data_IF_822672470894
#
_entry.id   IF_822672470894
#
_cell.length_a   1.000
_cell.length_b   1.000
_cell.length_c   1.000
_cell.angle_alpha   90.00
_cell.angle_beta   90.00
_cell.angle_gamma   90.00
#
_symmetry.space_group_name_H-M   'P 1'
#
loop_
_entity.id
_entity.type
_entity.pdbx_description
1 polymer ?
#
# COMPACT_ATOMS: atom_id res chain seq x y z
N UNK A 1 0.44 -120.89 22.80
CA UNK A 1 -0.98 -120.06 22.74
C UNK A 1 -2.18 -120.40 23.79
N UNK A 2 -1.74 -119.53 24.25
CA UNK A 2 -2.77 -119.52 24.94
C UNK A 2 -4.29 -118.71 24.87
N UNK A 3 -5.30 -119.08 25.06
CA UNK A 3 -6.06 -118.12 24.82
C UNK A 3 -6.73 -117.07 25.93
N UNK A 4 -6.57 -115.78 25.57
CA UNK A 4 -7.13 -114.59 26.20
C UNK A 4 -8.38 -114.38 26.70
N UNK A 5 -8.81 -114.76 28.15
CA UNK A 5 -9.45 -115.07 28.67
C UNK A 5 -10.58 -113.65 28.40
N UNK A 6 -11.48 -113.29 28.08
CA UNK A 6 -12.41 -112.17 28.09
C UNK A 6 -13.16 -112.21 29.37
N UNK A 7 -13.30 -111.38 29.50
CA UNK A 7 -14.02 -111.59 31.39
C UNK A 7 -14.99 -110.42 30.53
N UNK A 8 -16.31 -110.31 30.65
CA UNK A 8 -17.12 -109.81 30.83
C UNK A 8 -17.55 -108.90 31.54
N UNK A 9 -17.78 -107.13 30.83
CA UNK A 9 -17.99 -106.04 31.58
C UNK A 9 -19.28 -106.14 31.63
N UNK A 10 -19.41 -105.78 33.76
CA UNK A 10 -20.50 -105.36 34.08
C UNK A 10 -21.69 -104.57 33.14
N UNK A 11 -22.86 -104.58 33.00
CA UNK A 11 -23.81 -103.66 32.15
C UNK A 11 -23.89 -102.41 32.48
N UNK A 12 -23.17 -102.17 33.34
CA UNK A 12 -22.90 -100.20 33.54
C UNK A 12 -21.92 -99.65 33.18
N UNK A 13 -20.67 -101.03 32.50
CA UNK A 13 -19.54 -100.21 31.79
C UNK A 13 -19.48 -100.54 30.33
N UNK A 14 -20.77 -100.84 29.99
CA UNK A 14 -21.11 -101.09 28.63
C UNK A 14 -21.66 -100.06 28.00
N UNK A 15 -22.17 -99.02 28.95
CA UNK A 15 -22.85 -97.22 28.83
C UNK A 15 -21.98 -96.50 28.64
N UNK A 16 -20.77 -96.68 28.76
CA UNK A 16 -19.95 -95.66 29.55
C UNK A 16 -19.25 -95.13 27.92
N UNK A 17 -18.86 -94.19 27.44
CA UNK A 17 -18.72 -93.76 26.35
C UNK A 17 -17.45 -93.91 26.14
N UNK A 18 -16.18 -94.72 24.96
CA UNK A 18 -14.97 -94.77 24.90
C UNK A 18 -14.46 -93.28 24.85
N UNK A 19 -13.36 -93.03 25.53
CA UNK A 19 -12.92 -91.61 25.53
C UNK A 19 -12.72 -92.22 24.78
N UNK A 20 -12.67 -91.62 23.04
CA UNK A 20 -11.78 -91.52 22.04
C UNK A 20 -10.20 -90.67 22.32
N UNK A 21 -9.18 -91.18 22.39
CA UNK A 21 -8.08 -90.19 22.96
C UNK A 21 -7.87 -90.02 21.52
N UNK A 22 -7.98 -88.36 21.49
CA UNK A 22 -8.10 -87.84 19.90
C UNK A 22 -6.24 -87.74 19.93
N UNK A 23 -5.77 -87.64 18.74
CA UNK A 23 -4.16 -87.67 18.55
C UNK A 23 -3.81 -86.64 18.76
N UNK A 24 -2.65 -86.05 19.92
CA UNK A 24 -1.93 -84.77 19.92
C UNK A 24 -0.84 -84.57 19.12
N UNK A 25 -1.96 -84.24 17.73
CA UNK A 25 -0.46 -83.78 16.87
C UNK A 25 0.29 -82.65 17.42
N UNK A 26 1.46 -83.36 17.81
CA UNK A 26 2.43 -82.00 17.84
C UNK A 26 2.37 -81.37 16.73
N UNK A 27 2.60 -80.43 16.24
CA UNK A 27 2.81 -79.79 15.19
C UNK A 27 4.26 -79.86 15.38
N UNK A 28 5.22 -80.58 14.72
CA UNK A 28 6.24 -80.43 14.88
C UNK A 28 6.73 -79.12 14.13
N UNK A 29 7.46 -77.95 14.68
CA UNK A 29 8.19 -77.51 14.26
C UNK A 29 9.29 -77.20 12.43
N UNK A 30 8.33 -76.75 11.39
CA UNK A 30 8.82 -77.01 10.04
C UNK A 30 10.80 -77.05 10.18
N UNK A 31 11.64 -77.55 9.62
CA UNK A 31 13.04 -77.26 9.26
C UNK A 31 13.26 -76.13 9.36
N UNK A 32 12.01 -75.56 8.25
CA UNK A 32 12.32 -74.13 7.11
C UNK A 32 12.07 -73.41 8.25
N UNK A 33 11.07 -73.23 9.31
CA UNK A 33 11.12 -72.14 10.54
C UNK A 33 12.54 -71.68 11.03
N UNK A 34 13.69 -73.00 11.23
CA UNK A 34 15.15 -72.64 11.96
C UNK A 34 16.25 -72.56 11.11
N UNK A 35 15.46 -71.98 9.47
CA UNK A 35 17.19 -71.66 8.88
C UNK A 35 17.68 -70.24 8.81
N UNK A 36 18.51 -69.88 9.62
CA UNK A 36 18.40 -68.53 9.86
C UNK A 36 18.73 -67.51 8.81
N UNK A 37 18.09 -67.96 7.71
CA UNK A 37 18.23 -66.82 6.85
C UNK A 37 16.75 -66.52 6.33
N UNK A 38 15.70 -67.62 6.61
CA UNK A 38 14.25 -67.42 7.05
C UNK A 38 13.86 -66.63 7.94
N UNK A 39 14.88 -66.44 9.17
CA UNK A 39 14.57 -65.63 10.49
C UNK A 39 14.99 -64.66 10.15
N UNK A 40 15.99 -63.95 9.47
CA UNK A 40 16.76 -62.70 9.00
C UNK A 40 15.99 -62.18 8.39
N UNK A 41 15.47 -62.66 6.69
CA UNK A 41 14.51 -62.81 5.99
C UNK A 41 12.97 -61.92 6.62
N UNK A 42 11.81 -62.68 7.71
CA UNK A 42 10.76 -62.49 8.58
C UNK A 42 10.89 -61.09 9.34
N UNK A 43 12.35 -61.18 9.68
CA UNK A 43 12.51 -60.21 11.09
C UNK A 43 12.78 -58.94 9.43
N UNK A 44 13.34 -58.80 8.25
CA UNK A 44 13.38 -57.67 7.63
C UNK A 44 12.28 -57.21 6.77
N UNK A 45 11.39 -58.24 6.75
CA UNK A 45 10.19 -58.13 5.97
C UNK A 45 8.89 -57.67 6.52
N UNK A 46 9.52 -57.97 8.40
CA UNK A 46 8.30 -57.38 9.29
C UNK A 46 8.80 -55.64 9.71
N UNK A 47 10.01 -55.59 9.85
CA UNK A 47 10.74 -54.63 9.68
C UNK A 47 9.90 -53.06 8.89
N UNK A 48 10.61 -53.94 7.70
CA UNK A 48 9.67 -52.81 6.23
C UNK A 48 8.43 -52.59 6.61
N UNK A 49 7.44 -53.84 6.37
CA UNK A 49 6.23 -53.24 6.90
C UNK A 49 5.78 -52.66 7.96
N UNK A 50 6.78 -52.51 9.08
CA UNK A 50 6.55 -51.79 10.36
C UNK A 50 6.94 -50.71 9.65
N UNK A 51 7.90 -50.29 9.17
CA UNK A 51 8.19 -48.69 8.68
C UNK A 51 6.76 -48.29 8.03
N UNK A 52 6.89 -49.08 6.82
CA UNK A 52 5.78 -48.89 5.81
C UNK A 52 4.51 -48.91 6.60
N UNK A 53 3.73 -49.18 7.33
CA UNK A 53 2.39 -49.16 8.29
C UNK A 53 3.09 -47.31 9.08
N UNK A 54 4.31 -47.12 9.64
CA UNK A 54 4.37 -45.94 10.35
C UNK A 54 5.16 -44.74 9.43
N UNK A 55 5.24 -44.98 8.70
CA UNK A 55 5.53 -44.05 7.45
C UNK A 55 4.14 -43.20 6.64
N UNK A 56 3.08 -44.27 6.18
CA UNK A 56 2.23 -44.61 5.76
C UNK A 56 0.97 -43.54 6.70
N UNK A 57 1.16 -44.24 8.23
CA UNK A 57 0.25 -43.64 9.43
C UNK A 57 0.45 -42.09 9.79
N UNK A 58 1.94 -42.12 9.59
CA UNK A 58 2.41 -40.42 9.68
C UNK A 58 2.05 -39.57 8.48
N UNK A 59 1.62 -40.04 7.20
CA UNK A 59 1.24 -38.97 6.36
C UNK A 59 0.11 -39.00 6.16
N UNK A 60 -0.57 -39.87 6.87
CA UNK A 60 -1.95 -39.79 6.34
C UNK A 60 -2.33 -38.83 7.58
N UNK A 61 -1.38 -38.54 9.03
CA UNK A 61 -1.98 -37.97 10.64
C UNK A 61 -1.57 -36.76 9.77
N UNK A 62 -0.26 -36.44 8.98
CA UNK A 62 0.09 -35.17 9.18
C UNK A 62 -0.93 -34.80 7.55
N UNK A 63 -1.06 -34.80 6.94
CA UNK A 63 -2.43 -34.77 5.99
C UNK A 63 -3.05 -34.43 6.43
N UNK A 64 -3.99 -34.90 7.26
CA UNK A 64 -5.00 -34.57 8.17
C UNK A 64 -4.63 -33.28 9.12
N UNK A 65 -3.52 -32.76 10.10
CA UNK A 65 -3.09 -32.07 10.59
C UNK A 65 -2.98 -31.14 9.74
N UNK A 66 -2.30 -30.85 8.14
CA UNK A 66 -2.31 -29.53 7.56
C UNK A 66 -3.30 -29.12 6.76
N UNK A 67 -4.44 -30.18 6.94
CA UNK A 67 -5.78 -29.52 6.57
C UNK A 67 -6.57 -29.17 7.62
N UNK A 68 -6.58 -29.23 8.92
CA UNK A 68 -7.05 -28.94 9.89
C UNK A 68 -7.42 -27.76 10.10
N UNK A 69 -8.19 -26.93 10.35
CA UNK A 69 -8.84 -25.71 10.95
C UNK A 69 -7.70 -24.97 11.74
N UNK A 70 -6.97 -23.89 11.66
CA UNK A 70 -6.10 -23.28 12.77
C UNK A 70 -6.52 -23.05 13.94
N UNK A 71 -6.08 -22.34 14.88
CA UNK A 71 -6.34 -21.59 16.11
C UNK A 71 -6.93 -20.01 15.62
N UNK A 72 -6.53 -19.33 14.63
CA UNK A 72 -7.27 -17.69 14.64
C UNK A 72 -8.85 -17.78 14.36
N UNK A 73 -9.49 -17.20 15.65
CA UNK A 73 -10.46 -16.55 15.80
C UNK A 73 -10.79 -15.95 14.65
N UNK A 74 -10.07 -14.80 14.27
CA UNK A 74 -10.48 -14.07 13.61
C UNK A 74 -9.65 -13.20 12.32
N UNK A 75 -9.60 -12.50 11.33
CA UNK A 75 -8.76 -12.32 10.17
C UNK A 75 -7.36 -11.53 10.64
N UNK A 76 -5.80 -12.30 10.64
CA UNK A 76 -4.93 -11.67 11.37
C UNK A 76 -4.06 -10.73 10.12
N UNK A 77 -3.42 -9.69 10.36
CA UNK A 77 -2.51 -9.38 9.74
C UNK A 77 -0.81 -9.83 9.80
N UNK A 78 -0.22 -10.29 9.18
CA UNK A 78 1.16 -10.88 9.72
C UNK A 78 2.36 -10.02 8.53
N UNK A 79 3.42 -9.49 8.99
CA UNK A 79 4.63 -9.33 8.26
C UNK A 79 5.80 -9.80 8.46
N UNK A 80 5.56 -11.04 7.33
CA UNK A 80 6.67 -11.39 7.25
C UNK A 80 8.16 -10.78 6.42
N UNK A 81 9.20 -10.60 7.21
CA UNK A 81 10.85 -9.84 6.83
C UNK A 81 11.08 -10.64 5.62
N UNK A 82 11.77 -9.93 5.00
CA UNK A 82 12.96 -9.97 3.72
C UNK A 82 14.07 -10.92 4.56
N UNK A 83 14.21 -11.95 3.89
CA UNK A 83 15.08 -12.94 3.75
C UNK A 83 15.12 -13.66 5.52
N UNK A 84 13.69 -14.06 5.78
CA UNK A 84 13.13 -14.88 6.40
C UNK A 84 13.56 -16.17 6.29
N UNK A 85 13.98 -16.99 6.54
CA UNK A 85 14.16 -18.37 6.67
C UNK A 85 12.74 -19.37 7.28
N UNK A 86 12.86 -20.78 6.21
CA UNK A 86 11.55 -21.70 7.02
C UNK A 86 11.29 -21.65 8.39
N UNK A 87 12.56 -21.65 9.33
CA UNK A 87 12.38 -21.65 10.89
C UNK A 87 12.11 -20.11 11.45
N UNK A 88 12.83 -19.17 10.76
CA UNK A 88 12.21 -17.95 11.41
C UNK A 88 10.46 -17.77 11.01
N UNK A 89 10.58 -17.93 9.73
CA UNK A 89 8.42 -18.00 9.36
C UNK A 89 7.48 -18.81 9.85
N UNK A 90 7.93 -19.94 10.45
CA UNK A 90 7.16 -21.13 11.16
C UNK A 90 6.91 -20.04 12.99
N UNK A 91 8.58 -19.85 13.00
CA UNK A 91 8.44 -19.07 14.96
C UNK A 91 7.13 -17.80 14.77
N UNK A 92 7.81 -17.20 13.58
CA UNK A 92 6.98 -15.44 13.56
C UNK A 92 4.96 -16.20 13.61
N UNK A 93 4.87 -17.51 12.59
CA UNK A 93 3.33 -17.76 12.94
C UNK A 93 3.27 -18.08 13.90
N UNK A 94 3.86 -19.10 14.55
CA UNK A 94 2.97 -19.61 15.83
C UNK A 94 3.24 -18.44 16.97
N UNK A 95 4.16 -17.56 16.78
CA UNK A 95 4.35 -16.51 18.22
C UNK A 95 3.12 -15.25 17.57
N UNK A 96 2.17 -15.14 16.43
CA UNK A 96 1.25 -14.61 16.14
C UNK A 96 -0.09 -15.11 15.92
N UNK A 97 0.40 -16.46 16.31
CA UNK A 97 -0.74 -17.38 17.27
C UNK A 97 -1.52 -17.66 15.41
N UNK A 98 -0.47 -17.77 14.41
CA UNK A 98 -1.37 -18.20 13.16
C UNK A 98 -1.77 -19.28 12.74
N UNK A 99 -0.79 -20.44 13.52
CA UNK A 99 -0.12 -21.69 13.36
C UNK A 99 -0.66 -22.32 15.01
N UNK A 100 -0.75 -23.40 15.00
CA UNK A 100 -0.73 -24.06 16.37
C UNK A 100 1.02 -24.23 17.08
N UNK A 101 1.32 -23.88 17.97
CA UNK A 101 2.84 -24.44 18.25
C UNK A 101 3.49 -25.28 18.28
N UNK A 102 3.34 -26.23 17.43
CA UNK A 102 3.44 -27.35 16.75
C UNK A 102 4.65 -27.03 15.26
N UNK A 103 5.38 -26.27 15.07
CA UNK A 103 6.01 -25.46 14.03
C UNK A 103 6.58 -26.82 13.03
N UNK A 104 6.34 -27.78 13.91
CA UNK A 104 6.90 -29.07 12.95
C UNK A 104 5.90 -29.45 11.45
N UNK A 105 4.65 -29.28 11.58
CA UNK A 105 3.85 -28.92 11.00
C UNK A 105 3.62 -28.28 9.27
N UNK A 106 4.18 -27.18 9.59
CA UNK A 106 4.33 -25.83 9.07
C UNK A 106 5.60 -26.33 7.85
N UNK A 107 6.74 -26.72 8.47
CA UNK A 107 8.00 -27.17 8.36
C UNK A 107 7.84 -28.47 7.16
N UNK A 108 6.72 -28.99 7.24
CA UNK A 108 6.53 -30.59 7.21
C UNK A 108 5.37 -30.03 5.85
N UNK A 109 4.59 -29.45 5.97
CA UNK A 109 3.86 -29.15 5.15
C UNK A 109 4.89 -28.26 4.04
N UNK A 110 5.36 -27.27 4.32
CA UNK A 110 6.21 -26.31 3.14
C UNK A 110 7.25 -27.69 2.54
N UNK A 111 7.92 -28.78 2.85
CA UNK A 111 8.57 -29.63 1.98
C UNK A 111 7.15 -30.49 1.30
N UNK A 112 6.34 -31.07 2.02
CA UNK A 112 5.40 -31.57 1.20
C UNK A 112 4.94 -30.93 0.05
N UNK A 113 4.49 -29.58 -0.43
CA UNK A 113 4.43 -28.74 -0.96
C UNK A 113 5.56 -28.34 -1.63
N UNK A 114 6.55 -29.03 -1.69
CA UNK A 114 7.85 -28.61 -2.33
C UNK A 114 7.91 -26.72 -2.29
N UNK A 115 7.73 -26.21 -1.70
CA UNK A 115 7.41 -24.67 -1.33
C UNK A 115 8.59 -24.13 -0.88
N UNK A 116 9.86 -24.78 -0.77
CA UNK A 116 10.96 -24.58 0.38
C UNK A 116 11.36 -23.26 -0.30
N UNK A 117 11.55 -23.42 -1.48
CA UNK A 117 12.17 -22.18 -2.77
C UNK A 117 11.27 -20.56 -2.91
N UNK A 118 9.99 -20.95 -2.41
CA UNK A 118 8.66 -20.25 -3.04
C UNK A 118 7.90 -19.18 -1.85
N UNK A 119 8.82 -19.24 -0.82
CA UNK A 119 8.10 -18.29 -0.14
C UNK A 119 8.48 -17.22 0.18
N UNK A 120 7.47 -16.07 -0.29
CA UNK A 120 7.61 -15.13 -0.47
C UNK A 120 7.48 -13.41 1.28
N UNK A 121 8.85 -13.21 1.01
CA UNK A 121 8.12 -11.83 2.11
C UNK A 121 6.90 -10.87 1.76
N UNK A 122 6.25 -10.58 2.55
CA UNK A 122 5.10 -9.60 2.42
C UNK A 122 4.32 -9.59 3.90
N UNK A 123 3.55 -8.54 3.83
CA UNK A 123 2.38 -8.39 4.65
C UNK A 123 0.93 -9.20 4.45
N UNK A 124 0.65 -10.11 4.86
CA UNK A 124 -0.40 -11.21 4.66
C UNK A 124 -1.52 -11.38 5.65
N UNK A 125 -2.86 -11.10 5.03
CA UNK A 125 -3.77 -11.16 5.42
C UNK A 125 -4.21 -13.28 6.03
N UNK A 126 -4.49 -13.76 7.21
CA UNK A 126 -4.66 -14.87 7.53
C UNK A 126 -5.92 -15.08 7.79
N UNK A 127 -6.96 -15.64 7.13
CA UNK A 127 -8.29 -15.73 7.55
C UNK A 127 -8.46 -16.78 8.87
N UNK A 128 -9.75 -15.86 9.51
CA UNK A 128 -10.14 -16.88 10.46
C UNK A 128 -9.94 -18.11 10.18
N UNK A 129 -9.52 -19.35 11.39
CA UNK A 129 -9.46 -20.59 11.08
C UNK A 129 -8.20 -21.42 9.65
N UNK A 130 -7.59 -20.55 8.99
CA UNK A 130 -7.05 -20.77 8.13
C UNK A 130 -6.09 -22.42 8.65
N UNK A 131 -6.19 -23.01 7.54
CA UNK A 131 -5.16 -24.31 7.95
C UNK A 131 -3.67 -24.12 7.20
N UNK A 132 -3.49 -24.79 8.08
CA UNK A 132 -1.60 -24.62 8.09
C UNK A 132 -1.15 -25.04 6.58
N UNK A 133 -2.13 -25.82 5.51
CA UNK A 133 -2.14 -25.89 4.02
C UNK A 133 -2.34 -24.13 3.77
N UNK A 134 -3.27 -23.65 3.87
CA UNK A 134 -3.85 -22.61 3.51
C UNK A 134 -2.66 -21.32 3.42
N UNK A 135 -2.16 -21.12 4.73
CA UNK A 135 -1.07 -20.01 5.16
C UNK A 135 0.31 -20.58 4.48
N UNK A 136 0.71 -21.71 3.67
CA UNK A 136 1.39 -21.80 3.04
C UNK A 136 1.39 -21.49 1.62
N UNK A 137 0.26 -22.01 1.04
CA UNK A 137 0.15 -21.69 0.13
C UNK A 137 -0.46 -19.78 -0.59
N UNK A 138 -0.59 -19.49 0.66
CA UNK A 138 -1.00 -17.72 0.88
C UNK A 138 0.41 -17.41 0.29
N UNK A 139 0.98 -17.62 1.36
CA UNK A 139 2.92 -17.34 1.50
C UNK A 139 3.29 -18.05 -0.22
N UNK A 140 3.20 -18.35 -0.51
CA UNK A 140 3.94 -19.19 -2.02
C UNK A 140 3.37 -18.56 -2.70
N UNK A 141 1.72 -18.36 -3.19
CA UNK A 141 1.39 -17.33 -4.14
C UNK A 141 1.67 -15.78 -4.03
N UNK A 142 2.30 -15.73 -2.92
CA UNK A 142 2.41 -14.04 -2.60
C UNK A 142 1.18 -13.23 -3.17
N UNK A 143 0.39 -13.75 -1.99
CA UNK A 143 -0.99 -12.92 -1.65
C UNK A 143 -1.23 -11.75 -0.62
N UNK A 144 -0.27 -10.73 -1.17
CA UNK A 144 0.60 -9.89 0.15
C UNK A 144 -0.59 -8.71 -0.36
N UNK A 145 -0.93 -8.00 1.14
CA UNK A 145 -1.59 -6.75 0.92
C UNK A 145 -1.07 -5.60 0.10
N UNK A 146 -2.17 -5.03 -0.70
CA UNK A 146 -1.67 -3.93 -1.14
C UNK A 146 -2.01 -3.33 -0.71
N UNK A 147 -1.13 -2.00 -0.73
CA UNK A 147 -1.92 -0.82 0.08
C UNK A 147 -1.64 -0.02 -1.25
N UNK A 148 -2.10 1.46 -1.24
CA UNK A 148 -2.69 2.47 -2.31
C UNK A 148 -2.11 3.93 -1.47
N UNK A 149 -1.35 4.41 -2.58
CA UNK A 149 -1.28 5.85 -2.50
C UNK A 149 -2.24 6.61 -3.31
N UNK A 150 -2.58 7.79 -3.16
CA UNK A 150 -3.12 8.40 -3.67
C UNK A 150 -2.62 9.76 -4.13
N UNK A 151 -2.20 10.31 -5.18
CA UNK A 151 -1.41 11.62 -5.56
C UNK A 151 -1.94 12.29 -6.17
N UNK A 152 -2.87 13.38 -6.05
CA UNK A 152 -3.33 14.07 -6.58
C UNK A 152 -2.93 15.15 -7.16
N UNK A 153 -3.56 16.01 -8.56
CA UNK A 153 -2.93 16.38 -9.52
C UNK A 153 -2.98 17.92 -9.54
N UNK A 154 -1.64 18.31 -9.95
CA UNK A 154 -1.14 19.90 -9.86
C UNK A 154 -0.58 20.42 -8.19
N UNK A 155 -0.46 19.15 -8.04
CA UNK A 155 0.96 19.28 -6.20
C UNK A 155 2.32 19.28 -7.41
N UNK A 156 2.85 20.37 -6.20
CA UNK A 156 4.41 20.46 -6.64
C UNK A 156 5.37 19.46 -6.25
N UNK A 157 6.06 19.56 -6.98
CA UNK A 157 7.15 18.31 -6.61
C UNK A 157 7.17 18.29 -4.88
N UNK A 158 7.71 19.15 -4.71
CA UNK A 158 7.86 19.38 -2.39
C UNK A 158 6.80 18.74 -2.24
N UNK A 159 5.27 19.27 -2.28
CA UNK A 159 3.73 18.62 -2.33
C UNK A 159 4.39 16.88 -1.83
N UNK A 160 4.55 16.82 -3.54
CA UNK A 160 4.33 15.25 -3.53
C UNK A 160 5.08 14.70 -2.56
N UNK A 161 6.84 14.73 -2.56
CA UNK A 161 7.34 14.19 -1.81
C UNK A 161 6.73 14.58 -0.08
N UNK A 162 6.32 15.83 0.63
CA UNK A 162 6.28 15.72 1.79
C UNK A 162 4.93 14.56 2.22
N UNK A 163 3.98 14.60 0.55
CA UNK A 163 2.65 13.54 1.12
C UNK A 163 3.49 11.75 0.86
N UNK A 164 4.73 11.52 0.16
CA UNK A 164 5.43 10.22 0.47
C UNK A 164 6.07 10.31 1.90
N UNK A 165 6.44 10.97 2.65
CA UNK A 165 7.24 11.15 3.38
C UNK A 165 6.36 11.19 5.00
N UNK A 166 5.23 11.47 4.64
CA UNK A 166 4.17 11.40 5.94
C UNK A 166 3.29 9.90 5.46
N UNK A 167 3.61 8.78 4.44
CA UNK A 167 2.74 7.48 4.44
C UNK A 167 4.12 6.53 5.30
N UNK A 168 3.57 6.32 6.29
CA UNK A 168 4.05 5.24 7.22
C UNK A 168 4.64 3.95 6.99
N UNK A 169 4.23 3.18 5.51
CA UNK A 169 4.16 2.03 5.16
C UNK A 169 5.20 2.35 3.76
N UNK A 170 5.65 2.86 3.28
CA UNK A 170 6.68 3.74 2.49
C UNK A 170 8.05 3.52 3.42
N UNK A 171 8.44 2.99 2.83
CA UNK A 171 10.25 3.04 3.88
C UNK A 171 11.08 4.08 3.29
N UNK A 172 12.41 4.12 3.61
CA UNK A 172 13.46 4.41 3.76
C UNK A 172 13.13 6.18 3.28
N UNK A 173 14.26 6.72 2.80
CA UNK A 173 14.32 8.31 2.87
C UNK A 173 14.51 8.62 1.47
N UNK A 174 14.24 10.18 0.68
CA UNK A 174 14.02 10.92 -0.53
C UNK A 174 15.78 11.56 -0.27
N UNK A 175 16.48 11.30 -1.28
CA UNK A 175 17.49 12.14 -1.35
C UNK A 175 17.41 13.47 -1.58
N UNK A 176 16.68 13.45 -2.92
CA UNK A 176 16.71 14.62 -3.61
C UNK A 176 15.06 15.19 -4.08
N UNK A 177 14.35 16.77 -4.10
CA UNK A 177 13.46 16.71 -4.77
C UNK A 177 13.08 16.65 -5.84
N UNK A 178 12.27 15.95 -7.22
CA UNK A 178 12.24 15.50 -8.13
C UNK A 178 12.36 17.09 -8.65
N UNK A 179 12.00 16.95 -10.16
CA UNK A 179 12.37 18.23 -10.98
C UNK A 179 10.88 18.18 -11.29
N UNK A 180 10.33 19.53 -11.17
CA UNK A 180 8.98 20.16 -11.69
C UNK A 180 8.28 19.21 -12.91
N UNK A 181 7.31 18.29 -13.20
CA UNK A 181 6.79 18.06 -14.20
C UNK A 181 6.93 16.28 -14.43
N UNK A 182 7.79 16.26 -13.66
CA UNK A 182 8.74 14.75 -13.76
C UNK A 182 7.92 13.80 -13.76
N UNK A 183 7.27 13.70 -12.32
CA UNK A 183 6.24 12.96 -11.98
C UNK A 183 4.73 12.70 -12.31
N UNK A 184 3.73 11.94 -12.96
CA UNK A 184 3.24 11.37 -12.82
C UNK A 184 2.08 11.27 -11.60
N UNK A 185 0.85 12.43 -11.07
CA UNK A 185 -0.03 11.85 -10.18
C UNK A 185 -1.03 11.35 -10.67
N UNK A 186 -1.30 10.18 -9.65
CA UNK A 186 -2.20 9.01 -9.71
C UNK A 186 -2.33 8.10 -8.44
N UNK A 187 -3.55 7.39 -8.73
CA UNK A 187 -3.25 6.19 -7.23
C UNK A 187 -2.04 5.01 -7.77
N UNK A 188 -1.05 5.04 -6.76
CA UNK A 188 -0.22 3.65 -6.72
C UNK A 188 -0.57 2.71 -5.56
N UNK A 189 -0.83 1.69 -6.19
CA UNK A 189 -0.17 0.03 -5.31
C UNK A 189 1.13 -0.04 -5.16
N UNK A 190 1.47 -0.60 -3.67
CA UNK A 190 2.02 -0.74 -3.63
C UNK A 190 2.62 -1.95 -1.80
N UNK A 191 3.29 -2.81 -2.27
CA UNK A 191 3.64 -3.27 -1.02
C UNK A 191 4.54 -3.13 -0.37
N UNK A 192 4.18 -3.41 1.00
CA UNK A 192 4.80 -3.40 2.73
C UNK A 192 6.30 -3.36 2.28
N UNK A 193 7.42 -2.61 2.34
CA UNK A 193 8.57 -2.90 2.16
C UNK A 193 9.37 -1.90 1.09
N UNK A 194 8.20 -1.44 -0.08
CA UNK A 194 8.25 -0.42 -1.10
C UNK A 194 9.05 0.60 -0.79
N UNK A 195 9.67 1.06 -1.10
CA UNK A 195 10.84 2.55 -0.74
C UNK A 195 9.83 3.88 -1.64
N UNK A 196 10.29 4.66 -0.65
CA UNK A 196 9.31 6.02 -1.34
C UNK A 196 10.30 6.39 -2.49
N UNK A 197 12.00 5.94 -2.46
CA UNK A 197 12.76 6.15 -4.17
C UNK A 197 12.16 5.81 -5.04
N UNK A 198 11.98 3.94 -4.85
CA UNK A 198 10.91 3.72 -6.07
C UNK A 198 9.61 4.21 -6.34
N UNK A 199 9.04 4.67 -5.43
CA UNK A 199 7.59 5.31 -5.87
C UNK A 199 7.87 6.57 -6.74
N UNK A 200 9.05 6.92 -6.12
CA UNK A 200 9.53 8.19 -7.40
C UNK A 200 9.91 7.52 -8.68
N UNK A 201 10.47 6.91 -8.85
CA UNK A 201 10.82 6.29 -10.21
C UNK A 201 9.83 5.71 -10.36
N UNK A 202 8.90 5.05 -10.17
CA UNK A 202 7.60 4.60 -10.66
C UNK A 202 6.79 5.51 -10.89
N UNK A 203 6.83 6.89 -10.49
CA UNK A 203 5.97 7.91 -11.13
C UNK A 203 6.58 8.60 -11.90
N UNK A 204 8.31 8.66 -12.04
CA UNK A 204 8.55 9.42 -13.29
C UNK A 204 8.36 8.41 -14.47
N UNK A 205 8.89 6.97 -14.43
CA UNK A 205 8.70 6.27 -15.46
C UNK A 205 7.43 6.50 -16.37
N UNK A 206 6.12 6.44 -15.31
CA UNK A 206 5.33 6.91 -15.66
C UNK A 206 4.92 8.16 -16.63
N UNK A 207 5.30 9.10 -15.78
CA UNK A 207 5.51 10.19 -16.64
C UNK A 207 5.98 10.53 -17.85
N UNK A 208 7.27 9.59 -18.00
CA UNK A 208 7.84 9.69 -19.58
C UNK A 208 7.23 8.62 -20.22
N UNK A 209 6.90 7.64 -20.07
CA UNK A 209 5.42 7.11 -20.95
C UNK A 209 4.41 7.77 -21.42
N UNK A 210 4.02 8.21 -20.55
CA UNK A 210 2.85 9.30 -21.01
C UNK A 210 2.81 10.32 -22.03
N UNK A 211 4.62 11.19 -21.49
CA UNK A 211 4.56 12.21 -22.47
C UNK A 211 5.23 12.07 -23.40
N UNK A 212 5.85 10.59 -23.53
CA UNK A 212 6.26 10.07 -25.44
C UNK A 212 5.02 9.94 -26.03
N UNK A 213 3.74 8.73 -25.52
CA UNK A 213 2.69 8.57 -26.19
C UNK A 213 1.45 9.97 -26.64
N UNK A 214 1.58 10.68 -25.66
CA UNK A 214 1.00 11.93 -25.88
C UNK A 214 1.68 12.86 -27.07
N UNK A 215 3.16 13.27 -26.66
CA UNK A 215 4.19 13.98 -28.02
C UNK A 215 4.05 13.03 -29.47
N UNK A 216 3.87 12.09 -29.50
CA UNK A 216 3.27 11.17 -30.92
C UNK A 216 1.90 11.63 -31.32
N UNK A 217 0.96 11.63 -30.15
CA UNK A 217 -0.32 11.66 -30.94
C UNK A 217 -0.95 13.31 -31.03
N UNK A 218 0.09 14.42 -30.57
CA UNK A 218 -0.37 15.81 -30.94
C UNK A 218 -1.09 16.27 -31.85
N UNK A 219 -1.92 17.24 -32.00
CA UNK A 219 -1.80 18.11 -33.12
C UNK A 219 -0.74 19.17 -33.80
N UNK A 220 -0.61 18.57 -34.86
CA UNK A 220 -0.04 18.74 -36.17
C UNK A 220 0.61 20.34 -35.76
N UNK A 221 -0.54 21.45 -35.82
CA UNK A 221 -0.64 22.86 -35.66
C UNK A 221 -0.10 23.32 -34.16
N UNK A 222 0.28 23.01 -33.30
CA UNK A 222 0.47 22.73 -31.87
C UNK A 222 1.85 23.62 -32.02
N UNK A 223 1.77 25.30 -30.99
CA UNK A 223 2.87 26.09 -31.44
C UNK A 223 3.95 25.40 -30.25
N UNK A 224 4.15 24.46 -30.01
CA UNK A 224 5.96 23.71 -29.08
C UNK A 224 6.46 22.67 -30.26
N UNK A 225 7.56 23.18 -29.17
CA UNK A 225 8.77 22.43 -30.17
C UNK A 225 9.29 21.26 -29.95
N UNK A 226 8.78 21.42 -28.16
CA UNK A 226 9.57 20.16 -27.48
C UNK A 226 8.25 19.35 -26.37
N UNK A 227 8.53 17.90 -25.75
CA UNK A 227 7.59 17.21 -25.00
C UNK A 227 8.41 18.26 -23.61
N UNK A 228 9.05 18.87 -23.50
CA UNK A 228 9.17 19.65 -21.98
C UNK A 228 8.55 20.75 -22.23
N UNK A 229 8.07 21.42 -23.44
CA UNK A 229 7.00 23.04 -23.48
C UNK A 229 6.10 22.48 -23.33
N UNK A 230 5.36 20.71 -23.76
CA UNK A 230 3.82 20.09 -23.37
C UNK A 230 3.64 20.12 -21.91
N UNK A 231 4.91 19.85 -21.49
CA UNK A 231 4.64 19.65 -19.81
C UNK A 231 4.53 21.00 -19.43
N UNK A 232 5.36 22.29 -19.55
CA UNK A 232 4.90 23.57 -18.63
C UNK A 232 3.97 23.85 -19.10
N UNK A 233 3.34 23.54 -20.17
CA UNK A 233 1.69 24.11 -21.06
C UNK A 233 0.84 23.49 -19.83
N UNK A 234 0.70 22.32 -20.25
CA UNK A 234 -0.13 21.17 -19.33
C UNK A 234 -0.42 21.63 -17.56
N UNK A 235 1.23 21.69 -16.95
CA UNK A 235 0.93 22.39 -15.87
C UNK A 235 0.05 24.25 -15.49
N UNK A 236 0.69 24.56 -16.43
CA UNK A 236 -0.42 25.68 -16.54
C UNK A 236 -2.24 25.46 -16.33
N UNK A 237 -2.24 24.37 -17.57
CA UNK A 237 -3.89 24.33 -17.87
C UNK A 237 -4.39 23.67 -16.71
N UNK A 238 -3.32 22.74 -15.77
CA UNK A 238 -4.06 22.22 -14.64
C UNK A 238 -4.26 22.90 -13.75
N UNK A 239 -3.20 23.95 -13.66
CA UNK A 239 -3.94 24.92 -12.66
C UNK A 239 -5.04 26.01 -12.83
N UNK A 240 -4.95 26.37 -14.09
CA UNK A 240 -6.27 26.67 -14.74
C UNK A 240 -7.99 26.56 -14.24
N UNK A 241 -8.15 25.19 -14.74
CA UNK A 241 -9.34 24.83 -14.69
C UNK A 241 -9.59 23.28 -13.87
N UNK A 242 -10.34 23.10 -12.93
CA UNK A 242 -10.46 22.22 -12.57
C UNK A 242 -11.84 21.25 -13.06
N UNK A 243 -13.05 21.77 -14.37
CA UNK A 243 -13.23 21.55 -15.07
C UNK A 243 -13.11 20.58 -16.39
N UNK A 244 -13.27 19.27 -16.32
CA UNK A 244 -12.83 18.54 -17.40
C UNK A 244 -13.24 18.79 -18.81
N UNK A 245 -14.56 19.22 -19.25
CA UNK A 245 -15.24 19.81 -20.19
C UNK A 245 -14.27 20.90 -20.97
N UNK A 246 -13.89 22.22 -20.00
CA UNK A 246 -13.26 23.38 -20.33
C UNK A 246 -11.67 23.08 -20.37
N UNK A 247 -10.96 22.01 -20.09
CA UNK A 247 -9.58 21.88 -20.87
C UNK A 247 -8.94 21.74 -21.32
N UNK A 248 -9.60 21.28 -22.67
CA UNK A 248 -9.26 21.31 -24.00
C UNK A 248 -9.25 23.23 -24.71
N UNK A 249 -10.20 23.74 -23.88
CA UNK A 249 -10.56 25.23 -24.54
C UNK A 249 -9.47 26.34 -24.00
N UNK A 250 -9.26 25.82 -22.51
CA UNK A 250 -8.25 26.84 -21.33
C UNK A 250 -6.90 26.21 -22.64
N UNK A 251 -6.39 25.07 -23.29
CA UNK A 251 -5.43 24.94 -23.71
C UNK A 251 -5.07 25.37 -25.10
N UNK A 252 -6.65 25.46 -25.94
CA UNK A 252 -6.73 26.26 -27.19
C UNK A 252 -6.36 27.75 -27.04
N UNK A 253 -6.92 28.68 -25.67
CA UNK A 253 -6.59 30.13 -25.52
C UNK A 253 -4.80 30.26 -25.60
N UNK A 254 -4.61 29.41 -24.75
CA UNK A 254 -2.78 29.54 -24.46
C UNK A 254 -2.54 29.12 -26.10
N UNK A 255 -2.47 27.83 -26.54
CA UNK A 255 -1.69 27.67 -27.68
C UNK A 255 -2.71 28.97 -28.93
N UNK A 256 -3.52 29.52 -29.13
CA UNK A 256 -3.67 30.57 -29.73
C UNK A 256 -3.01 31.85 -29.18
N UNK A 257 -2.89 32.17 -28.01
CA UNK A 257 -1.56 33.43 -27.32
C UNK A 257 -0.56 32.77 -27.64
N UNK A 258 0.37 31.85 -27.59
CA UNK A 258 1.76 31.30 -28.28
C UNK A 258 1.95 31.66 -29.81
N UNK A 259 0.53 31.49 -30.68
CA UNK A 259 1.33 31.74 -31.87
C UNK A 259 0.89 33.04 -32.31
N UNK A 260 0.23 33.61 -31.66
CA UNK A 260 0.12 35.28 -31.95
C UNK A 260 1.25 36.35 -31.07
N UNK A 261 2.07 35.30 -30.29
CA UNK A 261 3.13 35.92 -29.39
C UNK A 261 2.77 36.92 -28.61
N UNK A 262 1.68 36.51 -27.99
CA UNK A 262 0.71 37.02 -26.84
C UNK A 262 1.28 36.46 -25.91
N UNK A 263 1.72 37.12 -24.66
CA UNK A 263 1.41 36.85 -23.16
C UNK A 263 0.75 36.21 -22.74
N UNK A 264 0.78 34.94 -21.88
CA UNK A 264 -0.06 34.06 -21.16
C UNK A 264 -0.71 34.55 -20.50
N UNK A 265 0.01 35.70 -19.30
CA UNK A 265 -1.14 36.16 -18.52
C UNK A 265 -1.93 35.43 -17.30
N UNK A 266 -1.45 34.47 -16.79
CA UNK A 266 -1.70 33.38 -15.61
C UNK A 266 -1.10 33.21 -14.43
N UNK A 267 -2.18 34.07 -13.59
CA UNK A 267 -1.79 33.97 -12.12
C UNK A 267 -0.96 32.68 -11.60
N UNK A 268 -1.40 31.69 -11.70
CA UNK A 268 -1.13 30.07 -10.97
C UNK A 268 0.85 30.81 -11.34
N UNK A 269 1.25 30.88 -12.67
CA UNK A 269 2.70 31.13 -13.25
C UNK A 269 3.35 32.24 -11.90
N UNK A 270 2.58 33.18 -11.80
CA UNK A 270 3.31 34.17 -11.01
C UNK A 270 3.22 33.55 -9.30
N UNK A 271 2.00 32.71 -8.97
CA UNK A 271 2.03 32.23 -7.78
C UNK A 271 3.12 31.57 -7.43
N UNK A 272 3.01 30.54 -8.43
CA UNK A 272 4.63 29.25 -8.37
C UNK A 272 5.65 30.45 -8.31
N UNK A 273 6.25 30.94 -8.99
CA UNK A 273 7.32 32.00 -9.01
C UNK A 273 7.94 32.72 -8.04
N UNK A 274 6.60 33.68 -7.47
CA UNK A 274 6.83 33.75 -6.15
C UNK A 274 6.93 32.76 -4.48
N UNK A 275 6.58 31.90 -4.61
CA UNK A 275 6.29 30.37 -3.54
C UNK A 275 7.59 29.64 -3.85
N UNK A 276 8.17 29.70 -5.13
CA UNK A 276 9.36 29.00 -5.15
C UNK A 276 9.33 27.90 -4.83
N UNK A 277 7.64 26.92 -5.41
CA UNK A 277 7.46 25.73 -5.86
C UNK A 277 6.60 25.08 -4.48
N UNK A 278 6.73 26.23 -3.07
CA UNK A 278 5.95 25.39 -1.83
C UNK A 278 4.35 25.44 -2.21
N UNK A 279 3.67 26.05 -3.50
CA UNK A 279 2.17 25.64 -3.73
C UNK A 279 1.60 26.60 -3.24
N UNK A 280 2.09 27.54 -2.37
CA UNK A 280 0.59 28.51 -2.45
C UNK A 280 1.04 29.23 -1.45
N UNK A 281 0.77 30.81 -1.81
CA UNK A 281 1.38 31.95 -1.22
C UNK A 281 0.55 32.67 0.15
N UNK A 282 -0.45 31.28 0.56
CA UNK A 282 -0.85 31.81 1.55
C UNK A 282 -2.28 33.15 1.65
N UNK A 283 -2.37 33.93 0.52
CA UNK A 283 -2.58 35.15 0.56
C UNK A 283 -3.06 35.67 -0.85
N UNK A 284 -4.04 36.46 -1.20
CA UNK A 284 -4.12 36.79 -2.61
C UNK A 284 -3.34 37.11 -3.34
N UNK A 285 -3.01 37.24 -4.46
CA UNK A 285 -2.44 38.19 -5.37
C UNK A 285 -1.98 39.63 -5.02
N UNK A 286 -1.28 40.45 -5.15
CA UNK A 286 -1.40 41.51 -5.38
C UNK A 286 -0.61 42.54 -6.73
N UNK A 287 -1.69 43.68 -6.86
CA UNK A 287 -0.79 44.29 -8.02
C UNK A 287 0.55 44.31 -8.46
N UNK A 288 1.11 44.41 -7.20
CA UNK A 288 3.14 44.46 -7.07
C UNK A 288 3.29 43.07 -7.40
N UNK A 289 2.73 42.33 -7.16
CA UNK A 289 2.85 40.52 -7.50
C UNK A 289 2.83 40.50 -8.63
N UNK A 290 2.18 40.81 -9.50
CA UNK A 290 1.40 40.68 -10.82
C UNK A 290 2.64 41.70 -11.67
N UNK A 291 2.78 42.85 -10.96
CA UNK A 291 4.28 44.00 -11.66
C UNK A 291 5.77 43.28 -11.75
N UNK A 292 5.99 41.89 -10.58
CA UNK A 292 7.13 42.01 -10.28
C UNK A 292 7.69 40.55 -11.29
N UNK A 293 9.07 41.38 -11.72
CA UNK A 293 10.17 40.51 -12.50
C UNK A 293 10.54 39.06 -11.95
N UNK A 294 9.41 38.08 -12.61
CA UNK A 294 10.08 36.64 -12.29
C UNK A 294 10.31 35.83 -13.63
N UNK A 295 11.06 35.00 -12.95
CA UNK A 295 10.84 34.23 -14.83
C UNK A 295 9.99 33.60 -14.83
N UNK A 296 9.35 33.30 -14.09
CA UNK A 296 7.91 32.56 -14.21
C UNK A 296 6.88 33.66 -14.40
N UNK A 297 6.84 34.55 -14.00
CA UNK A 297 5.65 36.21 -14.29
C UNK A 297 5.15 36.25 -15.98
N UNK A 298 4.25 35.52 -16.12
CA UNK A 298 3.84 35.53 -17.26
C UNK A 298 2.92 36.54 -18.00
N UNK A 299 2.81 37.42 -16.86
CA UNK A 299 2.62 38.97 -17.71
C UNK A 299 3.58 39.93 -17.68
N UNK A 300 4.54 39.54 -17.14
CA UNK A 300 6.09 39.88 -17.64
C UNK A 300 6.97 39.32 -19.21
N UNK A 301 7.08 38.43 -18.93
CA UNK A 301 7.51 37.43 -20.05
C UNK A 301 6.43 37.30 -21.53
N UNK A 302 7.01 37.30 -22.57
CA UNK A 302 6.66 36.48 -23.33
C UNK A 302 6.66 35.03 -23.37
N UNK A 303 5.69 34.24 -23.84
CA UNK A 303 5.81 32.66 -24.34
C UNK A 303 6.01 31.85 -22.62
N UNK A 304 6.06 30.84 -23.28
CA UNK A 304 6.22 29.73 -21.55
C UNK A 304 7.28 30.11 -20.87
N UNK A 305 6.69 30.33 -19.40
CA UNK A 305 7.97 29.97 -18.27
C UNK A 305 8.90 29.26 -18.59
N UNK A 306 10.11 29.00 -18.03
CA UNK A 306 11.29 28.12 -17.71
C UNK A 306 11.42 27.01 -17.80
N UNK A 307 10.20 26.37 -16.98
CA UNK A 307 9.59 24.91 -16.49
C UNK A 307 8.42 25.12 -15.92
N UNK A 308 8.03 23.34 -15.56
CA UNK A 308 6.18 23.29 -15.19
C UNK A 308 6.26 24.08 -13.89
N UNK A 309 5.53 24.39 -13.20
CA UNK A 309 4.77 24.99 -12.33
C UNK A 309 3.94 23.83 -11.24
N UNK A 310 3.86 22.61 -11.63
CA UNK A 310 3.17 21.70 -10.99
C UNK A 310 3.36 20.48 -11.62
N UNK A 311 3.35 19.10 -11.06
CA UNK A 311 3.02 18.41 -11.52
C UNK A 311 1.57 17.91 -11.95
N UNK A 312 1.62 17.87 -13.68
CA UNK A 312 0.14 17.81 -14.30
C UNK A 312 -0.43 16.58 -14.33
N UNK A 313 -1.90 16.09 -14.51
CA UNK A 313 -2.36 15.01 -14.39
C UNK A 313 -2.37 14.67 -16.20
N UNK A 314 -2.62 13.60 -16.72
CA UNK A 314 -2.96 12.67 -17.94
C UNK A 314 -4.04 13.83 -18.90
N UNK A 315 -4.60 14.26 -18.09
CA UNK A 315 -6.00 14.83 -19.08
C UNK A 315 -5.22 16.31 -19.22
N UNK A 316 -5.09 17.10 -18.24
CA UNK A 316 -4.36 18.02 -18.78
C UNK A 316 -3.19 18.20 -19.99
N UNK A 317 -2.37 16.97 -19.84
CA UNK A 317 -0.71 16.72 -20.76
C UNK A 317 -2.03 16.47 -22.37
N UNK A 318 -2.99 15.41 -22.50
CA UNK A 318 -3.88 15.24 -23.59
C UNK A 318 -3.98 16.51 -23.64
N UNK A 319 -4.85 17.53 -23.10
CA UNK A 319 -5.84 18.61 -23.37
C UNK A 319 -4.52 19.70 -23.92
N UNK A 320 -3.40 20.10 -23.59
CA UNK A 320 -2.43 20.66 -24.20
C UNK A 320 -1.99 20.11 -25.45
N UNK A 321 -1.95 19.10 -25.67
CA UNK A 321 -1.64 18.32 -27.18
C UNK A 321 -2.59 18.38 -27.82
N UNK A 322 -3.19 18.37 -27.70
CA UNK A 322 -4.59 18.45 -28.43
C UNK A 322 -5.80 19.28 -27.98
N UNK A 323 -5.06 20.75 -28.28
CA UNK A 323 -6.37 21.59 -27.25
C UNK A 323 -7.43 21.99 -28.88
N UNK A 324 -8.90 22.23 -27.97
CA UNK A 324 -9.79 22.74 -28.97
C UNK A 324 -9.88 23.76 -30.23
N UNK A 325 -10.60 23.69 -31.37
CA UNK A 325 -10.59 24.19 -32.47
C UNK A 325 -11.06 25.73 -32.47
N UNK A 326 -10.43 26.19 -31.54
CA UNK A 326 -11.25 27.76 -31.79
C UNK A 326 -10.44 28.95 -31.95
N UNK A 327 -10.97 30.09 -32.13
CA UNK A 327 -9.73 31.15 -32.19
C UNK A 327 -9.93 32.11 -30.99
N UNK A 328 -10.64 31.89 -29.84
CA UNK A 328 -10.42 32.47 -28.49
C UNK A 328 -8.96 32.59 -27.79
N UNK A 329 -9.14 34.13 -27.07
CA UNK A 329 -7.98 34.31 -27.08
C UNK A 329 -8.15 34.80 -25.26
N UNK A 330 -9.12 34.96 -24.99
CA UNK A 330 -9.11 35.47 -23.42
C UNK A 330 -10.32 34.24 -22.87
N UNK A 331 -10.09 34.38 -21.85
CA UNK A 331 -11.42 33.45 -20.63
C UNK A 331 -11.57 34.05 -19.42
N UNK A 332 -12.34 34.44 -18.71
CA UNK A 332 -12.77 34.96 -17.36
C UNK A 332 -14.09 34.28 -16.74
N UNK A 333 -13.78 34.17 -15.47
CA UNK A 333 -14.61 32.89 -14.70
C UNK A 333 -16.12 33.74 -14.95
N UNK A 334 -17.21 32.63 -14.98
CA UNK A 334 -18.64 33.40 -15.48
C UNK A 334 -19.51 33.22 -14.32
N UNK A 335 -19.19 33.11 -12.91
CA UNK A 335 -19.38 33.36 -11.72
C UNK A 335 -20.37 31.61 -11.38
N UNK A 336 -20.01 30.78 -12.04
CA UNK A 336 -20.99 29.35 -11.65
C UNK A 336 -19.90 28.34 -11.75
N UNK A 337 -18.53 28.79 -11.40
CA UNK A 337 -17.50 27.48 -11.43
C UNK A 337 -16.81 27.33 -12.50
N UNK A 338 -17.22 28.18 -13.75
CA UNK A 338 -16.37 27.86 -14.85
C UNK A 338 -16.02 29.16 -15.62
N UNK A 339 -15.76 29.31 -17.02
CA UNK A 339 -15.45 30.43 -17.75
C UNK A 339 -15.98 30.60 -19.10
N UNK A 340 -16.38 31.96 -19.53
CA UNK A 340 -16.86 32.47 -20.20
C UNK A 340 -15.47 33.05 -21.20
N UNK A 341 -15.40 31.62 -22.59
CA UNK A 341 -14.38 32.46 -23.09
C UNK A 341 -14.66 33.55 -24.06
N UNK A 342 -13.81 34.33 -24.91
CA UNK A 342 -14.29 35.49 -25.65
C UNK A 342 -13.08 35.35 -26.89
N UNK A 343 -13.03 35.46 -28.12
CA UNK A 343 -12.33 35.72 -29.07
C UNK A 343 -11.52 36.97 -29.26
N UNK A 344 -12.37 38.35 -28.96
CA UNK A 344 -11.93 39.98 -29.31
C UNK A 344 -11.78 39.96 -27.58
N UNK A 345 -11.21 41.01 -27.00
CA UNK A 345 -10.56 42.23 -26.18
C UNK A 345 -12.14 42.66 -25.77
N UNK A 346 -13.00 42.99 -26.75
CA UNK A 346 -14.37 43.45 -26.34
C UNK A 346 -15.46 42.62 -25.55
N UNK A 347 -15.83 41.37 -26.63
CA UNK A 347 -16.21 40.41 -25.95
C UNK A 347 -15.37 39.83 -24.37
N UNK A 348 -14.38 39.70 -24.12
CA UNK A 348 -13.69 39.66 -22.70
C UNK A 348 -14.27 41.02 -21.91
N UNK A 349 -14.25 42.27 -22.12
CA UNK A 349 -14.76 42.86 -20.95
C UNK A 349 -16.08 43.40 -21.17
N UNK A 350 -17.06 42.73 -22.00
CA UNK A 350 -18.16 42.21 -21.62
C UNK A 350 -18.33 40.88 -20.36
N UNK A 351 -17.79 40.12 -20.55
CA UNK A 351 -17.74 38.75 -19.75
C UNK A 351 -17.21 39.51 -18.18
N UNK A 352 -15.87 40.25 -18.22
CA UNK A 352 -15.58 40.99 -16.84
C UNK A 352 -16.62 41.63 -16.13
N UNK A 353 -17.31 42.57 -16.92
CA UNK A 353 -18.77 43.24 -16.13
C UNK A 353 -19.36 42.13 -15.99
N UNK A 354 -20.11 41.00 -16.35
CA UNK A 354 -21.18 40.93 -16.38
C UNK A 354 -20.67 39.56 -14.67
N UNK A 355 -19.47 39.42 -14.61
CA UNK A 355 -19.11 38.17 -13.48
C UNK A 355 -19.03 39.67 -12.83
N UNK A 356 -18.34 40.71 -12.44
CA UNK A 356 -18.90 42.23 -11.44
C UNK A 356 -19.97 42.35 -10.94
N UNK A 357 -21.11 41.76 -11.88
CA UNK A 357 -22.67 41.99 -11.69
C UNK A 357 -23.18 40.93 -10.72
N UNK A 358 -22.29 39.34 -11.18
CA UNK A 358 -22.48 38.25 -10.39
C UNK A 358 -22.10 38.38 -9.02
N UNK A 359 -20.73 38.81 -8.70
CA UNK A 359 -20.17 38.85 -7.41
C UNK A 359 -20.79 40.15 -6.69
N UNK A 360 -21.18 41.05 -7.02
CA UNK A 360 -21.56 42.10 -6.09
C UNK A 360 -23.35 41.74 -5.76
N UNK A 361 -24.03 41.05 -6.62
CA UNK A 361 -24.69 40.33 -5.98
C UNK A 361 -24.59 39.30 -5.25
N UNK A 362 -23.79 38.14 -5.43
CA UNK A 362 -23.02 37.14 -4.45
C UNK A 362 -23.00 37.69 -2.85
N UNK A 363 -22.40 39.25 -2.99
CA UNK A 363 -21.82 39.78 -1.68
C UNK A 363 -23.09 40.31 -1.60
N UNK A 364 -24.37 40.83 -1.94
CA UNK A 364 -25.56 41.51 -1.33
C UNK A 364 -26.13 40.38 -0.87
N UNK A 365 -26.15 39.52 -1.06
CA UNK A 365 -26.83 38.36 -0.83
C UNK A 365 -26.40 37.50 0.66
N UNK A 366 -25.08 37.38 0.54
CA UNK A 366 -24.19 36.68 1.38
C UNK A 366 -24.89 37.29 2.91
N UNK A 367 -25.08 36.32 3.78
CA UNK A 367 -25.61 36.84 5.38
C UNK A 367 -24.15 37.54 5.95
N UNK A 368 -24.76 38.52 6.81
CA UNK A 368 -23.11 39.24 7.29
C UNK A 368 -22.65 38.53 8.21
N UNK A 369 -20.78 38.43 8.18
CA UNK A 369 -20.04 37.86 8.67
C UNK A 369 -19.94 37.90 10.35
N UNK A 370 -21.07 36.62 10.84
CA UNK A 370 -20.78 36.14 12.02
C UNK A 370 -20.14 36.77 12.73
N UNK A 371 -20.30 37.85 13.52
CA UNK A 371 -18.84 38.54 14.33
C UNK A 371 -19.09 37.63 15.54
N UNK A 372 -17.67 36.48 15.14
CA UNK A 372 -17.73 35.74 16.56
C UNK A 372 -17.47 36.62 18.05
N UNK A 373 -18.37 36.64 18.94
CA UNK A 373 -17.75 37.13 19.87
C UNK A 373 -16.83 36.81 20.34
N UNK A 374 -15.46 37.67 20.88
CA UNK A 374 -14.12 37.33 21.45
C UNK A 374 -14.63 36.41 22.83
N UNK A 375 -13.70 35.25 22.49
CA UNK A 375 -13.80 34.22 23.85
C UNK A 375 -13.79 34.65 24.88
N UNK A 376 -15.23 34.33 25.59
CA UNK A 376 -15.38 35.18 27.03
C UNK A 376 -14.09 34.47 27.88
N UNK A 377 -13.54 35.82 28.33
CA UNK A 377 -12.12 35.31 29.24
C UNK A 377 -12.65 34.64 30.20
N UNK A 378 -11.69 33.23 30.35
CA UNK A 378 -11.47 32.32 30.95
C UNK A 378 -11.81 33.09 32.47
N UNK A 379 -12.57 33.21 33.48
CA UNK A 379 -12.34 33.39 35.10
C UNK A 379 -11.05 32.48 35.62
N UNK A 380 -10.57 32.66 35.93
CA UNK A 380 -9.12 32.12 36.65
C UNK A 380 -9.87 31.90 37.67
N UNK A 381 -9.75 30.21 38.46
CA UNK A 381 -9.92 30.13 39.61
C UNK A 381 -9.16 30.60 40.57
N UNK A 382 -10.35 31.49 41.65
CA UNK A 382 -10.12 32.42 42.53
C UNK A 382 -8.93 31.45 43.50
N UNK A 383 -7.71 31.71 43.75
CA UNK A 383 -6.55 31.30 44.60
C UNK A 383 -7.72 30.73 45.94
N UNK A 384 -7.18 29.95 46.12
CA UNK A 384 -7.39 29.21 47.75
C UNK A 384 -6.51 30.13 48.79
N UNK A 385 -6.79 30.58 49.53
CA UNK A 385 -6.19 31.38 50.59
C UNK A 385 -4.73 30.55 51.63
N UNK A 386 -3.55 30.79 51.84
CA UNK A 386 -2.98 30.93 52.19
C UNK A 386 -3.20 29.89 54.03
N UNK A 387 -3.11 28.84 54.44
CA UNK A 387 -2.93 27.96 55.81
C UNK A 387 -1.94 28.36 56.44
N UNK A 388 -1.59 28.89 57.43
CA UNK A 388 -0.91 29.56 58.85
C UNK A 388 0.18 28.32 58.58
N UNK A 389 1.40 29.32 58.57
CA UNK A 389 3.03 29.06 59.08
C UNK A 389 2.59 28.39 60.49
N UNK A 390 3.58 26.94 60.09
CA UNK A 390 4.15 26.35 61.73
C UNK A 390 5.54 26.72 61.89
N UNK A 391 6.22 26.97 62.55
CA UNK A 391 7.68 27.22 62.67
C UNK A 391 8.43 26.34 63.07
N UNK A 392 9.70 25.73 62.38
CA UNK A 392 10.68 25.24 63.13
C UNK A 392 11.77 25.11 62.08
N UNK A 393 12.72 26.16 62.81
CA UNK A 393 14.07 26.20 63.60
C UNK A 393 14.88 25.48 62.49
N UNK A 394 15.85 25.89 61.96
CA UNK A 394 17.30 26.34 62.01
C UNK A 394 18.22 25.06 61.95
N UNK A 395 19.31 24.90 60.73
CA UNK A 395 20.71 24.73 60.68
C UNK A 395 20.88 24.34 59.22
N UNK A 396 22.25 25.27 58.77
CA UNK A 396 23.14 24.39 58.24
C UNK A 396 23.80 24.96 56.53
N UNK A 397 23.92 26.16 56.43
CA UNK A 397 25.01 26.35 55.54
C UNK A 397 26.59 25.60 55.78
N UNK A 398 27.29 24.99 54.62
CA UNK A 398 28.18 26.06 54.15
C UNK A 398 28.46 25.79 52.91
N UNK A 399 29.23 27.11 52.51
CA UNK A 399 30.00 27.12 51.38
C UNK A 399 30.13 26.46 49.59
N UNK A 400 30.54 27.87 48.77
CA UNK A 400 30.91 28.04 47.89
C UNK A 400 32.21 27.59 47.39
N UNK A 401 32.88 27.61 46.25
CA UNK A 401 33.94 27.21 45.65
C UNK A 401 33.25 26.73 43.76
N UNK A 402 33.67 27.42 42.77
CA UNK A 402 34.38 28.12 42.48
C UNK A 402 34.61 27.87 41.02
N UNK A 403 34.39 28.76 39.72
CA UNK A 403 34.71 28.65 38.61
C UNK A 403 35.97 28.85 38.62
N UNK A 404 36.94 28.55 36.97
CA UNK A 404 37.17 29.04 35.87
C UNK A 404 37.51 28.29 34.78
N UNK A 405 36.93 28.92 33.78
CA UNK A 405 37.67 29.01 32.21
C UNK A 405 36.67 27.91 31.45
#
# INVERSE_FOLDING_TARGET
MEPKRITPRSPRAALEPDLVSLPTSSLRPSRRARNPLVIVGNAIFSLLILVFVVVGGAVVIGKGRLEAPGPLQDDKVVVIPPRSGIMDIADLLTREGVIEENRLIFIGGVIALNARSDLKAGEYVFGRQASVRNVVETIVEGKVVQHQITIPEGLTSEQIVARLLDNEILSGTIREVPREGSLLPDGYYFNRGFTREQMIQRMRQAQDRLLREVWERRSPDLPLKSPDQLIILASIIERETSKPEERTRVAAVFANRLKQKMKLETDPTVIYGLAFGKGSLGRPLTKADIAQPTPYNTYVIHGLPPGPIDNPGRASIEAAANPARTKELFFVADGTGGHAFAETYEQHQKNVARLRVIEHEQRAEAPPPEVQAPPAARTAPAAAAPAARSKRSANGLPKAIGTPQ
#
